data_IF_797251984462
#
_entry.id   IF_797251984462
#
_cell.length_a   1.000
_cell.length_b   1.000
_cell.length_c   1.000
_cell.angle_alpha   90.00
_cell.angle_beta   90.00
_cell.angle_gamma   90.00
#
_symmetry.space_group_name_H-M   'P 1'
#
loop_
_entity.id
_entity.type
_entity.pdbx_description
1 polymer ?
#
# COMPACT_ATOMS: atom_id res chain seq x y z
N UNK A 1 -19.25 -14.27 -15.31
CA UNK A 1 -18.09 -13.71 -15.92
C UNK A 1 -16.88 -13.22 -14.15
N UNK A 2 -18.28 -13.33 -13.21
CA UNK A 2 -17.37 -12.28 -11.97
C UNK A 2 -16.77 -13.67 -10.74
N UNK A 3 -17.35 -15.05 -11.17
CA UNK A 3 -16.08 -16.23 -10.50
C UNK A 3 -15.02 -16.32 -10.67
N UNK A 4 -14.59 -16.07 -12.12
CA UNK A 4 -13.58 -16.44 -12.52
C UNK A 4 -12.30 -15.47 -12.65
N UNK A 5 -12.87 -14.37 -12.44
CA UNK A 5 -12.34 -13.37 -12.04
C UNK A 5 -11.81 -13.01 -10.32
N UNK A 6 -12.91 -13.43 -9.83
CA UNK A 6 -12.21 -13.18 -8.13
C UNK A 6 -11.73 -14.42 -8.10
N UNK A 7 -11.80 -15.54 -8.40
CA UNK A 7 -10.90 -16.95 -8.06
C UNK A 7 -9.29 -16.92 -8.49
N UNK A 8 -8.67 -15.92 -9.81
CA UNK A 8 -7.97 -15.39 -10.34
C UNK A 8 -6.96 -14.30 -9.28
N UNK A 9 -7.62 -13.42 -8.98
CA UNK A 9 -7.15 -12.24 -8.05
C UNK A 9 -6.93 -12.94 -6.38
N UNK A 10 -7.90 -13.77 -6.01
CA UNK A 10 -7.86 -14.68 -4.89
C UNK A 10 -6.33 -15.48 -5.14
N UNK A 11 -6.16 -16.47 -5.98
CA UNK A 11 -4.59 -16.80 -6.50
C UNK A 11 -3.57 -15.96 -6.47
N UNK A 12 -3.72 -14.91 -7.16
CA UNK A 12 -2.45 -13.69 -7.24
C UNK A 12 -2.44 -13.32 -5.66
N UNK A 13 -3.09 -13.02 -5.10
CA UNK A 13 -3.27 -12.65 -3.84
C UNK A 13 -2.63 -13.68 -3.07
N UNK A 14 -2.74 -14.48 -2.92
CA UNK A 14 -2.24 -15.45 -1.89
C UNK A 14 -0.84 -15.81 -2.53
N UNK A 15 -0.53 -15.78 -3.42
CA UNK A 15 1.00 -16.30 -4.10
C UNK A 15 1.81 -14.85 -3.90
N UNK A 16 1.13 -14.15 -3.95
CA UNK A 16 1.99 -12.81 -3.53
C UNK A 16 2.24 -12.67 -2.13
N UNK A 17 1.43 -13.06 -1.45
CA UNK A 17 1.47 -13.14 -0.17
C UNK A 17 2.23 -14.23 0.57
N UNK A 18 2.59 -15.13 -0.23
CA UNK A 18 3.95 -16.34 0.29
C UNK A 18 4.84 -15.14 -0.46
N UNK A 19 5.11 -14.87 -1.21
CA UNK A 19 6.52 -14.22 -1.97
C UNK A 19 6.95 -13.33 -0.32
N UNK A 20 6.06 -12.61 -0.45
CA UNK A 20 6.41 -11.29 0.81
C UNK A 20 6.54 -12.21 1.96
N UNK A 21 6.09 -12.80 2.33
CA UNK A 21 6.08 -13.51 3.81
C UNK A 21 7.62 -14.01 3.92
N UNK A 22 8.21 -14.68 2.52
CA UNK A 22 9.35 -15.10 2.58
C UNK A 22 10.20 -14.32 2.23
N UNK A 23 10.29 -13.20 1.52
CA UNK A 23 11.25 -11.91 1.61
C UNK A 23 10.99 -11.18 3.04
N UNK A 24 10.61 -11.40 3.71
CA UNK A 24 10.05 -10.66 5.17
C UNK A 24 10.92 -11.49 6.29
N UNK A 25 10.93 -12.76 6.16
CA UNK A 25 11.67 -13.84 6.93
C UNK A 25 12.52 -13.62 6.70
N UNK A 26 13.31 -13.58 5.29
CA UNK A 26 14.81 -13.24 4.95
C UNK A 26 15.28 -12.31 5.44
N UNK A 27 15.80 -12.16 6.45
CA UNK A 27 16.84 -10.74 7.00
C UNK A 27 15.65 -9.61 7.90
N UNK A 28 14.43 -9.65 7.83
CA UNK A 28 13.70 -8.52 8.24
C UNK A 28 13.62 -7.17 7.35
N UNK A 29 13.40 -7.85 5.96
CA UNK A 29 13.89 -6.90 4.67
C UNK A 29 12.51 -5.84 4.97
N UNK A 30 12.63 -4.44 5.04
CA UNK A 30 11.94 -3.57 4.86
C UNK A 30 11.20 -4.05 3.37
N UNK A 31 9.98 -3.62 2.90
CA UNK A 31 9.12 -3.98 1.62
C UNK A 31 8.10 -3.15 1.29
N UNK A 32 8.35 -2.37 0.33
CA UNK A 32 7.21 -1.45 -0.84
C UNK A 32 6.78 -2.14 -1.82
N UNK A 33 5.09 -2.49 -1.29
CA UNK A 33 4.80 -3.18 -2.80
C UNK A 33 3.45 -2.18 -3.76
N UNK A 34 4.09 -2.22 -4.59
CA UNK A 34 2.64 -0.67 -5.29
C UNK A 34 2.06 -1.60 -6.48
N UNK A 35 1.07 -1.13 -6.81
CA UNK A 35 0.18 -2.17 -8.02
C UNK A 35 -1.17 -1.64 -8.13
N UNK A 36 -2.23 -2.19 -9.11
CA UNK A 36 -3.64 -2.40 -9.27
C UNK A 36 -3.84 -3.51 -8.91
N UNK A 37 -4.72 -3.25 -7.87
CA UNK A 37 -5.26 -4.35 -7.06
C UNK A 37 -6.58 -5.00 -7.29
N UNK A 38 -7.24 -4.14 -8.01
CA UNK A 38 -8.36 -4.13 -8.75
C UNK A 38 -9.06 -4.38 -7.68
N UNK A 39 -9.20 -3.67 -6.73
CA UNK A 39 -10.19 -4.25 -5.41
C UNK A 39 -9.55 -2.78 -4.14
N UNK A 40 -10.76 -2.70 -3.65
CA UNK A 40 -10.33 -1.51 -2.45
C UNK A 40 -10.01 -2.18 -1.50
N UNK A 41 -9.09 -1.34 -0.18
CA UNK A 41 -8.38 -1.27 0.68
C UNK A 41 -8.68 -3.11 1.72
N UNK A 42 -10.07 -2.39 1.70
CA UNK A 42 -11.35 -3.23 2.78
C UNK A 42 -11.82 -4.29 2.03
N UNK A 43 -10.95 -4.84 1.20
CA UNK A 43 -11.28 -5.87 0.25
C UNK A 43 -10.97 -7.06 0.78
N UNK A 44 -11.40 -7.89 0.44
CA UNK A 44 -10.97 -9.68 1.34
C UNK A 44 -9.58 -9.91 0.16
N UNK A 45 -9.44 -9.49 -1.06
CA UNK A 45 -8.37 -9.89 -2.01
C UNK A 45 -7.55 -8.94 -1.55
N UNK A 46 -7.24 -7.76 -1.27
CA UNK A 46 -6.58 -6.99 -0.50
C UNK A 46 -5.45 -7.20 0.70
N UNK A 47 -7.15 -7.50 1.86
CA UNK A 47 -6.83 -8.44 2.80
C UNK A 47 -5.89 -9.30 2.70
N UNK A 48 -5.89 -10.66 1.53
CA UNK A 48 -4.57 -11.41 1.76
C UNK A 48 -3.07 -10.91 1.36
N UNK A 49 -3.06 -9.90 0.88
CA UNK A 49 -1.71 -9.39 0.49
C UNK A 49 -1.76 -8.71 2.08
N UNK A 50 -2.35 -7.87 2.63
CA UNK A 50 -1.93 -7.10 4.07
C UNK A 50 -1.41 -8.39 4.65
N UNK A 51 -2.20 -9.50 4.84
CA UNK A 51 -2.05 -10.36 6.26
C UNK A 51 -2.93 -10.44 6.95
N UNK A 52 -4.07 -10.05 6.46
CA UNK A 52 -5.31 -9.77 7.83
C UNK A 52 -5.44 -11.10 8.39
N UNK A 53 -5.38 -11.17 9.68
CA UNK A 53 -5.12 -12.65 10.47
C UNK A 53 -3.63 -12.86 11.02
N UNK A 54 -2.66 -12.24 10.37
CA UNK A 54 -0.99 -12.52 10.30
C UNK A 54 -0.44 -12.01 11.37
N UNK A 55 0.85 -12.50 12.19
CA UNK A 55 1.21 -11.98 13.53
C UNK A 55 1.93 -10.71 12.32
N UNK A 56 2.02 -9.56 13.54
CA UNK A 56 2.28 -7.81 13.20
C UNK A 56 3.15 -7.98 12.06
N UNK A 57 4.53 -8.46 12.32
CA UNK A 57 5.85 -8.62 11.41
C UNK A 57 5.60 -8.59 10.21
N UNK A 58 4.78 -10.28 9.95
CA UNK A 58 4.16 -10.50 8.64
C UNK A 58 3.29 -9.24 7.62
N UNK A 59 2.55 -8.32 8.21
CA UNK A 59 1.65 -7.81 7.76
C UNK A 59 2.01 -6.34 7.06
N UNK A 60 1.13 -6.35 6.11
CA UNK A 60 1.78 -4.86 5.59
C UNK A 60 0.40 -3.99 5.75
N UNK A 61 0.96 -2.89 5.46
CA UNK A 61 -0.21 -1.37 5.73
C UNK A 61 -0.20 -0.81 4.43
N UNK A 62 -1.56 0.13 4.45
CA UNK A 62 -1.84 0.98 3.34
C UNK A 62 -1.10 2.16 3.53
N UNK A 63 -0.46 2.53 2.80
CA UNK A 63 0.34 3.88 3.46
C UNK A 63 -0.27 4.99 3.39
N UNK A 64 -1.66 4.86 2.70
CA UNK A 64 -2.63 6.16 2.65
C UNK A 64 -2.98 6.30 4.17
N UNK A 65 -3.12 5.10 4.81
CA UNK A 65 -3.58 4.74 6.09
C UNK A 65 -3.04 5.37 7.12
N UNK A 66 -1.31 4.84 6.70
CA UNK A 66 -0.67 5.08 7.67
C UNK A 66 -0.10 6.28 7.68
N UNK A 67 -0.29 7.10 7.00
CA UNK A 67 0.44 8.68 6.73
C UNK A 67 0.63 9.31 7.60
N UNK A 68 1.12 10.38 7.77
CA UNK A 68 1.46 11.40 9.29
C UNK A 68 0.75 12.65 8.54
N UNK A 69 0.18 13.20 7.58
CA UNK A 69 -0.69 13.90 7.00
C UNK A 69 -2.15 13.83 6.76
N UNK A 70 -2.73 13.40 8.17
CA UNK A 70 -4.08 13.28 8.24
C UNK A 70 -5.07 14.51 7.82
N UNK A 71 -4.80 15.26 7.05
CA UNK A 71 -6.01 16.33 6.30
C UNK A 71 -6.86 16.01 5.65
N UNK A 72 -7.89 15.45 6.70
CA UNK A 72 -9.00 14.27 5.99
C UNK A 72 -10.27 14.57 4.99
N UNK A 73 -9.99 16.98 5.15
CA UNK A 73 -10.28 17.36 3.91
C UNK A 73 -9.79 17.31 2.58
N UNK A 74 -8.84 16.84 2.23
CA UNK A 74 -7.94 17.12 1.25
C UNK A 74 -8.08 15.95 0.64
N UNK A 75 -8.40 14.39 0.92
CA UNK A 75 -8.23 13.27 0.40
C UNK A 75 -9.22 12.13 -0.25
N UNK A 76 -10.36 13.07 -0.84
CA UNK A 76 -11.07 12.39 -1.96
C UNK A 76 -9.62 11.47 -3.01
N UNK A 77 -8.72 10.60 -2.59
CA UNK A 77 -7.97 10.09 -3.56
C UNK A 77 -8.78 9.27 -3.83
N UNK A 78 -9.07 9.09 -5.62
CA UNK A 78 -9.42 7.77 -6.35
C UNK A 78 -8.36 7.69 -7.55
N UNK A 79 -8.20 6.09 -7.78
CA UNK A 79 -7.03 6.01 -9.30
C UNK A 79 -8.05 5.19 -10.14
N UNK A 80 -9.47 5.38 -10.39
CA UNK A 80 -10.27 5.38 -11.09
C UNK A 80 -11.40 5.46 -10.95
N UNK A 81 -12.47 5.95 -12.22
CA UNK A 81 -13.74 5.87 -12.45
C UNK A 81 -14.62 5.26 -13.39
N UNK A 82 -15.42 4.81 -12.52
CA UNK A 82 -16.07 3.66 -13.53
C UNK A 82 -17.47 3.93 -13.19
N UNK A 83 -18.26 4.16 -14.88
CA UNK A 83 -19.85 4.63 -14.54
C UNK A 83 -19.87 5.51 -13.46
N UNK A 84 -18.93 6.30 -13.37
CA UNK A 84 -19.13 7.45 -12.60
C UNK A 84 -19.08 7.14 -10.78
N UNK A 85 -18.70 5.93 -10.82
CA UNK A 85 -18.06 5.33 -9.37
C UNK A 85 -16.62 6.08 -8.88
N UNK A 86 -16.21 6.88 -8.44
CA UNK A 86 -14.42 7.09 -7.78
C UNK A 86 -14.26 5.61 -6.70
N UNK A 87 -13.81 5.09 -7.22
CA UNK A 87 -12.49 4.24 -6.42
C UNK A 87 -11.03 4.13 -6.24
N UNK A 88 -10.61 3.34 -5.51
CA UNK A 88 -9.18 3.17 -4.84
C UNK A 88 -8.82 1.94 -5.14
N UNK A 89 -8.38 1.75 -6.38
CA UNK A 89 -8.06 -0.21 -6.51
C UNK A 89 -6.74 0.40 -6.15
N UNK A 90 -5.61 1.18 -7.22
CA UNK A 90 -3.82 1.34 -7.06
C UNK A 90 -3.61 1.89 -5.31
N UNK A 91 -2.71 0.86 -5.36
CA UNK A 91 -2.78 1.06 -3.56
C UNK A 91 -0.85 0.98 -3.23
N UNK A 92 -0.61 1.08 -2.62
CA UNK A 92 1.05 1.37 -2.25
C UNK A 92 1.22 0.70 -0.77
N UNK A 93 1.74 -0.65 -0.91
CA UNK A 93 1.71 -1.29 0.42
C UNK A 93 3.08 -1.09 1.28
N UNK A 94 3.13 -0.79 2.73
CA UNK A 94 4.38 -1.10 3.28
C UNK A 94 4.46 -1.53 4.66
N UNK A 95 6.05 -2.29 4.31
CA UNK A 95 5.65 -3.00 6.06
C UNK A 95 5.77 -2.44 7.10
N UNK A 96 6.09 -3.27 8.31
CA UNK A 96 6.08 -1.90 9.51
C UNK A 96 6.98 -1.62 10.02
N UNK A 97 8.18 -1.37 8.99
CA UNK A 97 9.48 -0.74 9.55
C UNK A 97 9.36 0.81 8.76
N UNK A 98 7.74 0.63 7.85
CA UNK A 98 7.80 2.39 7.31
C UNK A 98 6.44 2.97 8.19
N UNK A 99 6.14 2.38 9.30
CA UNK A 99 4.53 2.84 10.01
C UNK A 99 5.32 3.51 11.14
N UNK A 100 5.07 4.63 11.62
CA UNK A 100 5.92 5.37 12.23
C UNK A 100 5.23 4.83 13.92
N UNK A 101 4.12 4.52 13.69
CA UNK A 101 3.29 4.18 14.85
C UNK A 101 3.72 2.76 16.07
N UNK A 102 4.63 1.81 15.02
CA UNK A 102 5.17 0.82 15.36
C UNK A 102 6.38 0.67 15.78
N UNK A 103 6.74 -0.20 16.69
CA UNK A 103 7.82 -0.28 17.56
C UNK A 103 9.26 -0.82 15.75
N UNK A 104 10.38 -0.16 16.36
CA UNK A 104 11.55 -0.37 14.85
C UNK A 104 11.43 0.32 13.54
N UNK A 105 10.36 1.39 14.00
CA UNK A 105 10.07 1.82 12.69
C UNK A 105 11.16 2.49 12.19
N UNK A 106 11.46 2.53 10.71
CA UNK A 106 13.24 2.93 10.06
C UNK A 106 12.85 3.96 9.29
N UNK A 107 11.36 4.30 9.52
CA UNK A 107 10.61 5.36 8.27
C UNK A 107 9.47 5.53 8.70
N UNK A 108 8.86 6.93 8.00
CA UNK A 108 7.61 7.26 8.21
C UNK A 108 6.97 7.10 6.65
N UNK A 109 5.81 7.06 6.37
CA UNK A 109 5.15 7.41 5.05
C UNK A 109 5.02 8.76 5.40
N UNK A 110 5.35 10.10 4.66
CA UNK A 110 4.89 11.79 5.19
C UNK A 110 3.73 11.58 4.36
N UNK A 111 3.30 11.46 3.24
CA UNK A 111 2.12 12.03 2.54
C UNK A 111 2.03 10.86 1.36
N UNK A 112 0.50 10.85 0.93
CA UNK A 112 0.40 10.15 -0.67
C UNK A 112 -0.62 10.90 -1.39
N UNK A 113 -0.22 11.04 -2.60
CA UNK A 113 -0.75 11.75 -2.81
C UNK A 113 -1.73 10.85 -4.44
N UNK A 114 -2.71 11.62 -4.83
CA UNK A 114 -3.40 10.91 -6.24
C UNK A 114 -3.33 11.75 -6.86
N UNK A 115 -3.07 11.40 -8.07
CA UNK A 115 -2.53 12.36 -9.31
C UNK A 115 -3.64 11.85 -10.63
N UNK A 116 -5.12 12.66 -10.06
CA UNK A 116 -5.93 12.25 -10.64
C UNK A 116 -6.97 12.70 -11.78
N UNK A 117 -6.27 14.33 -12.40
CA UNK A 117 -6.71 15.33 -12.88
C UNK A 117 -7.35 14.94 -14.33
N UNK A 118 -6.60 14.31 -14.82
CA UNK A 118 -6.05 13.90 -16.40
C UNK A 118 -7.79 12.45 -16.03
N UNK A 119 -7.83 12.05 -15.71
CA UNK A 119 -9.51 11.24 -15.33
C UNK A 119 -10.60 12.16 -15.54
N UNK A 120 -10.81 13.02 -15.54
CA UNK A 120 -11.91 13.93 -15.85
C UNK A 120 -11.81 14.40 -17.00
N UNK A 121 -10.34 15.21 -17.39
CA UNK A 121 -10.35 15.49 -18.65
C UNK A 121 -10.42 14.16 -19.68
N UNK A 122 -10.65 13.12 -20.01
CA UNK A 122 -10.66 12.13 -20.78
C UNK A 122 -9.92 12.05 -22.18
N UNK A 123 -8.65 12.53 -21.56
CA UNK A 123 -7.94 13.06 -22.88
C UNK A 123 -7.48 11.38 -23.00
N UNK A 124 -7.67 11.00 -24.22
CA UNK A 124 -7.07 9.69 -25.23
C UNK A 124 -5.74 9.14 -25.20
N UNK A 125 -4.55 10.13 -24.69
CA UNK A 125 -3.58 10.29 -24.53
C UNK A 125 -2.94 9.16 -23.21
N UNK A 126 -3.57 9.60 -22.34
CA UNK A 126 -3.76 9.75 -20.84
C UNK A 126 -4.10 8.13 -20.94
N UNK A 127 -3.87 8.02 -19.47
CA UNK A 127 -3.97 6.44 -18.75
C UNK A 127 -5.38 6.67 -17.88
N UNK A 128 -6.41 5.47 -17.75
CA UNK A 128 -7.85 5.50 -17.14
C UNK A 128 -7.89 4.73 -15.77
N UNK A 129 -6.33 5.51 -15.28
CA UNK A 129 -5.91 5.01 -13.92
C UNK A 129 -4.87 6.68 -13.14
N UNK A 130 -5.45 7.07 -12.16
CA UNK A 130 -4.63 8.02 -11.24
C UNK A 130 -3.61 7.29 -10.52
N UNK A 131 -2.41 8.15 -10.85
CA UNK A 131 -1.09 7.95 -10.31
C UNK A 131 -1.22 8.26 -9.04
N UNK A 132 -0.72 7.12 -8.07
CA UNK A 132 -0.52 7.10 -6.69
C UNK A 132 0.77 7.25 -6.50
N UNK A 133 1.39 8.30 -5.28
CA UNK A 133 2.58 8.34 -5.01
C UNK A 133 2.71 8.61 -3.47
N UNK A 134 3.74 7.75 -2.86
CA UNK A 134 4.08 8.10 -1.67
C UNK A 134 5.50 8.51 -1.62
N UNK A 135 5.56 9.77 -0.59
CA UNK A 135 6.63 10.21 -0.16
C UNK A 135 7.00 9.68 1.71
N UNK A 136 8.19 8.70 1.53
CA UNK A 136 8.57 8.34 2.46
C UNK A 136 10.21 9.08 2.91
N UNK A 137 9.83 9.20 4.46
CA UNK A 137 11.09 9.97 5.13
C UNK A 137 12.06 8.64 5.71
N UNK A 138 13.19 8.77 6.25
CA UNK A 138 13.57 7.40 6.51
C UNK A 138 14.15 8.02 7.97
N UNK A 139 14.38 7.55 9.07
CA UNK A 139 15.06 7.97 9.89
C UNK A 139 16.41 8.30 9.72
N UNK A 140 17.17 8.77 10.31
CA UNK A 140 18.54 8.86 10.94
C UNK A 140 19.31 7.56 11.53
N UNK A 141 20.43 7.21 10.91
CA UNK A 141 20.76 6.21 11.56
C UNK A 141 21.48 5.89 13.28
N UNK A 142 21.14 7.47 13.90
CA UNK A 142 21.17 7.42 14.93
C UNK A 142 20.34 6.82 16.07
N UNK A 143 18.82 6.25 15.19
CA UNK A 143 18.23 5.34 15.92
C UNK A 143 18.64 4.11 16.46
N UNK A 144 19.26 3.73 15.68
CA UNK A 144 19.94 2.09 14.92
C UNK A 144 20.88 2.09 16.27
N UNK A 145 21.96 2.72 16.14
CA UNK A 145 23.63 2.34 17.03
C UNK A 145 23.17 2.19 17.97
N UNK A 146 22.08 2.66 19.19
CA UNK A 146 22.00 2.53 20.46
C UNK A 146 21.35 1.21 21.18
N UNK A 147 20.81 0.39 20.16
CA UNK A 147 20.34 -0.91 20.38
C UNK A 147 21.05 -2.24 19.66
N UNK A 148 21.78 -1.77 19.01
CA UNK A 148 23.08 -3.03 18.03
C UNK A 148 24.22 -2.95 18.86
N UNK A 149 24.48 -2.83 20.18
CA UNK A 149 25.51 -3.10 21.04
C UNK A 149 27.06 -3.02 20.67
N UNK A 150 27.42 -1.49 20.81
CA UNK A 150 28.62 -0.97 20.94
C UNK A 150 28.79 -0.55 22.24
#
# INVERSE_FOLDING_TARGET
ACLRSLIRRGTEAAALRVLLTEMGRANRRPRVVLGDFNDVADSVTTGIVLGAGAPMADRLYDANEVQRRVDHARHIGFSCVHEGHYSTIDHILVSEEFNAALPDAIGEVVEVLYLNDHLDLALPAASDHGQVLARIRLFDESHGLRDAGI
#
